data_IF_374483768372
#
_entry.id   IF_374483768372
#
_cell.length_a   1.000
_cell.length_b   1.000
_cell.length_c   1.000
_cell.angle_alpha   90.00
_cell.angle_beta   90.00
_cell.angle_gamma   90.00
#
_symmetry.space_group_name_H-M   'P 1'
#
loop_
_entity.id
_entity.type
_entity.pdbx_description
1 polymer ?
#
# COMPACT_ATOMS: atom_id res chain seq x y z
N UNK A 1 -2.40 -10.17 -2.01
CA UNK A 1 -1.72 -9.32 -3.32
C UNK A 1 -0.56 -8.78 -2.87
N UNK A 2 -0.14 -7.86 -3.27
CA UNK A 2 1.30 -7.05 -2.75
C UNK A 2 1.31 -6.38 -3.52
N UNK A 3 1.58 -5.22 -2.62
CA UNK A 3 1.86 -3.39 -2.76
C UNK A 3 3.38 -3.28 -3.88
N UNK A 4 2.81 -2.91 -4.96
CA UNK A 4 3.65 -2.70 -5.99
C UNK A 4 4.77 -1.62 -5.12
N UNK A 5 6.03 -1.73 -5.11
CA UNK A 5 7.19 -0.79 -4.61
C UNK A 5 6.85 -0.66 -3.32
N UNK A 6 5.60 -1.13 -2.31
CA UNK A 6 5.20 -1.41 -1.12
C UNK A 6 5.31 0.58 -0.78
N UNK A 7 6.25 0.87 0.43
CA UNK A 7 6.12 2.18 1.01
C UNK A 7 6.06 3.39 -0.28
N UNK A 8 7.01 2.85 -1.48
CA UNK A 8 7.24 4.19 -2.52
C UNK A 8 5.85 4.69 -3.19
N UNK A 9 4.71 4.23 -2.66
CA UNK A 9 3.57 4.74 -3.33
C UNK A 9 3.09 5.62 -2.17
N UNK A 10 3.31 6.04 -1.13
CA UNK A 10 3.31 6.80 0.01
C UNK A 10 4.05 7.85 -0.46
N UNK A 11 3.79 9.48 -0.45
CA UNK A 11 4.07 11.18 -0.54
C UNK A 11 4.89 11.33 0.80
N UNK A 12 6.11 11.32 0.89
CA UNK A 12 6.37 12.19 1.57
C UNK A 12 5.87 13.40 2.27
N UNK A 13 5.84 14.18 3.27
CA UNK A 13 5.26 15.44 4.01
C UNK A 13 6.30 16.46 3.36
N UNK A 14 5.85 17.36 3.02
CA UNK A 14 6.80 18.53 2.24
C UNK A 14 7.98 18.92 3.21
N UNK A 15 7.65 19.10 4.15
CA UNK A 15 8.15 19.42 5.52
C UNK A 15 9.47 18.64 5.32
N UNK A 16 8.95 16.95 5.58
CA UNK A 16 10.06 15.95 5.87
C UNK A 16 11.32 15.21 4.95
N UNK A 17 10.57 15.61 3.70
CA UNK A 17 11.43 15.40 2.37
C UNK A 17 12.81 15.81 2.89
N UNK A 18 13.46 16.64 3.36
CA UNK A 18 15.31 16.93 3.23
C UNK A 18 15.53 16.36 4.75
N UNK A 19 14.65 15.47 5.40
CA UNK A 19 15.41 14.47 6.53
C UNK A 19 15.23 13.19 5.71
N UNK A 20 15.03 13.05 5.00
CA UNK A 20 15.71 11.87 3.94
C UNK A 20 16.33 11.99 2.85
N UNK A 21 17.56 12.95 2.82
CA UNK A 21 18.34 13.76 2.26
C UNK A 21 19.46 12.61 1.96
N UNK A 22 19.84 12.30 0.87
CA UNK A 22 21.31 11.37 0.56
C UNK A 22 21.82 12.28 -0.42
N UNK A 23 23.20 11.57 -0.24
CA UNK A 23 24.57 12.53 -0.85
C UNK A 23 25.20 11.37 -1.87
N UNK A 24 25.15 12.08 -3.19
CA UNK A 24 25.51 11.40 -4.69
C UNK A 24 27.17 11.54 -4.93
N UNK A 25 28.10 11.30 -5.83
CA UNK A 25 28.75 12.09 -6.50
C UNK A 25 28.20 13.32 -7.54
N UNK A 26 26.93 13.34 -7.85
CA UNK A 26 26.33 14.14 -8.79
C UNK A 26 25.60 15.10 -8.21
N UNK A 27 25.91 15.45 -6.42
CA UNK A 27 25.09 15.74 -5.41
C UNK A 27 24.01 15.15 -4.19
N UNK A 28 23.35 16.61 -3.99
CA UNK A 28 22.22 15.88 -2.72
C UNK A 28 21.01 15.90 -3.19
N UNK A 29 20.29 14.74 -2.58
CA UNK A 29 18.81 14.49 -3.29
C UNK A 29 17.95 14.22 -1.80
N UNK A 30 16.58 14.38 -2.00
CA UNK A 30 15.77 14.13 -1.06
C UNK A 30 14.87 12.66 -1.92
N UNK A 31 14.17 12.43 -1.03
CA UNK A 31 13.14 11.21 -1.55
C UNK A 31 11.43 12.16 -1.84
N UNK A 32 10.68 11.76 -2.77
CA UNK A 32 9.73 12.20 -2.95
C UNK A 32 8.48 11.77 -2.21
N UNK A 33 9.24 10.30 -2.02
CA UNK A 33 7.86 9.34 -1.69
C UNK A 33 8.44 8.38 -0.64
N UNK A 34 8.13 7.69 0.18
CA UNK A 34 8.49 7.33 1.66
C UNK A 34 9.60 5.97 1.34
N UNK A 35 10.70 6.30 1.39
CA UNK A 35 11.87 5.18 1.35
C UNK A 35 11.86 4.41 2.14
N UNK A 36 12.57 3.20 1.73
CA UNK A 36 12.77 1.83 2.80
C UNK A 36 13.90 2.12 3.81
N UNK A 37 13.85 2.44 4.94
CA UNK A 37 14.70 1.67 5.88
C UNK A 37 14.25 2.89 6.86
N UNK A 38 13.06 3.31 6.53
CA UNK A 38 12.45 4.32 7.75
C UNK A 38 11.86 3.72 9.02
N UNK A 39 12.38 3.78 10.33
CA UNK A 39 11.60 3.39 11.07
C UNK A 39 10.29 3.02 11.72
N UNK A 40 9.54 3.67 11.37
CA UNK A 40 7.92 4.44 11.61
C UNK A 40 7.43 4.27 9.78
N UNK A 41 8.02 3.27 8.72
CA UNK A 41 7.90 3.26 7.46
C UNK A 41 6.21 2.55 7.23
N UNK A 42 6.73 0.94 8.24
CA UNK A 42 5.88 -0.16 8.69
C UNK A 42 4.23 1.04 9.23
N UNK A 43 4.21 1.44 10.14
CA UNK A 43 3.41 1.71 10.53
C UNK A 43 2.48 3.06 9.87
N UNK A 44 3.69 4.17 9.34
CA UNK A 44 2.36 4.87 8.54
C UNK A 44 1.97 4.22 7.07
N UNK A 45 2.59 3.19 6.54
CA UNK A 45 2.16 2.36 5.74
C UNK A 45 0.60 1.40 6.40
N UNK A 46 0.68 0.99 7.53
CA UNK A 46 -0.78 0.33 7.98
C UNK A 46 -1.83 0.97 8.39
N UNK A 47 -1.51 3.00 9.15
CA UNK A 47 -2.29 3.79 9.20
C UNK A 47 -3.04 4.22 7.51
N UNK A 48 -2.16 3.91 6.84
CA UNK A 48 -2.79 4.32 5.65
C UNK A 48 -3.97 3.28 5.08
N UNK A 49 -3.29 2.07 4.80
CA UNK A 49 -4.49 1.13 4.49
C UNK A 49 -5.70 0.88 5.44
N UNK A 50 -5.50 0.97 7.16
CA UNK A 50 -6.52 0.95 7.35
C UNK A 50 -7.47 2.13 7.91
N UNK A 51 -6.74 3.32 6.95
CA UNK A 51 -8.21 4.66 6.72
C UNK A 51 -8.54 4.33 5.50
N UNK A 52 -7.89 3.98 4.48
CA UNK A 52 -8.21 3.98 3.22
C UNK A 52 -9.53 2.52 2.63
N UNK A 53 -9.12 1.42 3.93
CA UNK A 53 -10.00 0.35 3.72
C UNK A 53 -10.54 0.22 4.93
N UNK A 54 -11.19 0.93 5.78
CA UNK A 54 -11.71 1.28 7.23
C UNK A 54 -12.99 0.50 7.33
N UNK A 55 -13.64 0.39 6.18
CA UNK A 55 -14.78 -0.11 5.82
C UNK A 55 -15.39 -1.49 5.45
N UNK A 56 -13.69 -1.93 4.85
CA UNK A 56 -13.84 -3.47 4.75
C UNK A 56 -13.03 -4.10 5.32
N UNK A 57 -12.23 -3.34 6.13
CA UNK A 57 -10.85 -4.09 7.08
C UNK A 57 -12.03 -5.21 8.16
N UNK A 58 -11.24 -6.08 8.26
CA UNK A 58 -11.63 -7.09 9.05
C UNK A 58 -13.07 -8.41 8.33
N UNK A 59 -13.49 -7.52 7.62
CA UNK A 59 -14.70 -8.28 7.07
C UNK A 59 -14.52 -9.18 5.63
N UNK A 60 -13.83 -8.10 5.15
CA UNK A 60 -14.02 -8.61 3.20
C UNK A 60 -12.34 -8.43 3.09
N UNK A 61 -11.54 -7.53 3.79
CA UNK A 61 -9.99 -7.59 3.55
C UNK A 61 -9.05 -7.39 4.81
N UNK A 62 -8.22 -7.81 4.99
CA UNK A 62 -6.86 -8.34 6.01
C UNK A 62 -5.70 -7.39 5.53
N UNK A 63 -5.03 -6.50 5.94
CA UNK A 63 -4.08 -5.83 5.51
C UNK A 63 -2.80 -5.97 6.32
N UNK A 64 -1.91 -6.70 5.95
CA UNK A 64 -0.33 -6.73 6.77
C UNK A 64 0.69 -5.65 5.87
N UNK A 65 0.73 -4.35 6.23
CA UNK A 65 2.33 -3.81 5.28
C UNK A 65 1.46 -3.86 4.05
N UNK A 66 2.43 -4.34 3.34
CA UNK A 66 2.21 -4.80 1.51
C UNK A 66 1.41 -5.80 1.19
N UNK A 67 1.35 -6.53 2.07
CA UNK A 67 0.53 -7.80 1.90
C UNK A 67 -0.80 -7.46 1.66
N UNK A 68 -1.67 -7.68 1.05
CA UNK A 68 -3.49 -7.32 1.22
C UNK A 68 -4.04 -9.05 0.84
N UNK A 69 -4.80 -9.77 1.79
CA UNK A 69 -5.92 -10.92 1.77
C UNK A 69 -7.07 -9.39 1.44
N UNK A 70 -7.52 -10.62 0.12
CA UNK A 70 -9.47 -10.00 -0.02
C UNK A 70 -9.71 -11.62 0.59
N UNK A 71 -10.74 -12.00 1.16
CA UNK A 71 -11.64 -12.98 1.87
C UNK A 71 -13.13 -12.96 1.42
N UNK A 72 -13.89 -14.06 1.48
CA UNK A 72 -15.68 -14.16 1.50
C UNK A 72 -15.37 -15.50 2.09
N UNK A 73 -16.83 -15.73 2.30
CA UNK A 73 -17.59 -16.76 2.86
C UNK A 73 -17.90 -17.35 1.78
N UNK A 74 -18.65 -17.15 0.89
CA UNK A 74 -19.01 -17.54 -0.52
C UNK A 74 -18.25 -16.88 -1.73
N UNK A 75 -18.63 -18.08 -2.69
CA UNK A 75 -17.53 -17.83 -3.91
C UNK A 75 -18.06 -16.69 -4.52
N UNK A 76 -19.04 -16.51 -4.70
CA UNK A 76 -20.19 -15.51 -5.41
C UNK A 76 -20.23 -14.20 -4.81
N UNK A 77 -20.18 -13.73 -3.64
CA UNK A 77 -19.14 -12.93 -2.74
C UNK A 77 -18.08 -12.36 -3.45
N UNK A 78 -17.26 -13.24 -3.12
CA UNK A 78 -16.12 -13.00 -3.54
C UNK A 78 -15.10 -11.95 -4.82
N UNK A 79 -16.12 -12.29 -5.91
CA UNK A 79 -15.84 -11.46 -7.05
C UNK A 79 -16.44 -10.01 -6.68
N UNK A 80 -17.58 -9.80 -5.71
CA UNK A 80 -18.36 -8.50 -5.65
C UNK A 80 -17.28 -7.98 -4.54
N UNK A 81 -16.57 -8.40 -3.00
CA UNK A 81 -15.82 -7.84 -2.36
C UNK A 81 -14.24 -7.61 -3.50
N UNK A 82 -13.80 -8.36 -4.31
CA UNK A 82 -12.56 -7.86 -5.26
C UNK A 82 -12.72 -6.70 -5.90
N UNK A 83 -14.16 -6.93 -6.59
CA UNK A 83 -14.43 -5.37 -7.19
C UNK A 83 -14.56 -4.17 -6.52
N UNK A 84 -15.05 -4.27 -5.60
CA UNK A 84 -14.80 -3.24 -4.44
C UNK A 84 -13.65 -2.89 -4.03
N UNK A 85 -12.63 -4.14 -3.82
CA UNK A 85 -11.29 -3.78 -3.42
C UNK A 85 -10.33 -2.77 -4.50
N UNK A 86 -10.51 -3.21 -5.67
CA UNK A 86 -10.04 -2.91 -6.86
C UNK A 86 -10.22 -1.25 -7.28
N UNK A 87 -11.77 -1.14 -7.07
CA UNK A 87 -12.56 -0.14 -7.56
C UNK A 87 -11.74 1.31 -6.64
N UNK A 88 -11.31 0.95 -4.89
CA UNK A 88 -10.86 1.83 -3.82
C UNK A 88 -9.35 1.54 -4.11
N UNK A 89 -8.50 0.53 -4.40
CA UNK A 89 -6.78 1.00 -4.98
C UNK A 89 -7.32 1.53 -5.81
N UNK A 90 -8.41 1.80 -6.90
CA UNK A 90 -7.83 2.53 -8.23
C UNK A 90 -8.06 4.36 -7.73
N UNK A 91 -9.46 4.78 -6.89
CA UNK A 91 -9.39 5.98 -6.54
C UNK A 91 -8.15 6.33 -5.37
N UNK A 92 -7.50 5.44 -5.10
CA UNK A 92 -6.39 5.99 -4.24
C UNK A 92 -5.24 6.12 -4.68
N UNK A 93 -4.81 5.56 -5.81
CA UNK A 93 -3.89 5.25 -7.30
C UNK A 93 -3.06 4.35 -6.47
N UNK A 94 -3.49 3.44 -5.49
CA UNK A 94 -2.50 2.68 -4.95
C UNK A 94 -2.64 1.36 -6.22
N UNK A 95 -1.47 0.35 -6.08
CA UNK A 95 -0.99 -0.17 -7.29
C UNK A 95 -0.36 -1.78 -6.59
N UNK A 96 -1.02 -2.51 -7.42
CA UNK A 96 -0.57 -4.10 -7.29
C UNK A 96 0.62 -4.60 -7.78
N UNK A 97 1.34 -5.31 -7.78
CA UNK A 97 2.67 -6.18 -7.81
C UNK A 97 1.47 -7.05 -8.62
N UNK A 98 1.43 -7.20 -10.40
CA UNK A 98 1.08 -8.32 -10.43
C UNK A 98 1.37 -9.95 -10.51
N UNK A 99 2.83 -10.00 -10.92
CA UNK A 99 3.69 -10.97 -10.68
C UNK A 99 3.47 -11.12 -9.30
N UNK A 100 3.07 -10.58 -8.10
CA UNK A 100 3.22 -11.06 -6.60
C UNK A 100 2.02 -10.90 -6.17
N UNK A 101 0.65 -11.30 -7.11
CA UNK A 101 -0.66 -11.63 -6.79
C UNK A 101 -1.01 -13.04 -7.11
N UNK A 102 -1.53 -13.63 -6.04
CA UNK A 102 -2.35 -15.11 -6.43
C UNK A 102 -3.68 -15.09 -6.78
N UNK A 103 -4.35 -15.18 -7.37
CA UNK A 103 -5.43 -15.08 -7.39
C UNK A 103 -6.93 -16.69 -7.48
N UNK A 104 -7.83 -16.92 -6.84
CA UNK A 104 -8.72 -18.11 -6.85
C UNK A 104 -7.55 -19.64 -6.67
N UNK A 105 -6.54 -18.87 -5.86
CA UNK A 105 -5.97 -20.55 -5.02
C UNK A 105 -6.80 -21.30 -4.11
#
# INVERSE_FOLDING_TARGET
>A
MDGFSGYNQIRMAEEDKIKTTFITMWGTFCYRVMPFGLKNAGATYQRAMVTLFHDMMHKEVEVYVDDMIAKSKEGEDHLINLKRLFDRLKEYKLRLNPAKCTFGA
#
